data_IF_107532312109
#
_entry.id   IF_107532312109
#
_cell.length_a   1.000
_cell.length_b   1.000
_cell.length_c   1.000
_cell.angle_alpha   90.00
_cell.angle_beta   90.00
_cell.angle_gamma   90.00
#
_symmetry.space_group_name_H-M   'P 1'
#
loop_
_entity.id
_entity.type
_entity.pdbx_description
1 polymer ?
#
# COMPACT_ATOMS: atom_id res chain seq x y z
N UNK A 1 10.25 8.63 -17.05
CA UNK A 1 11.04 8.40 -15.99
C UNK A 1 12.58 8.00 -15.83
N UNK A 2 13.82 9.15 -15.48
CA UNK A 2 15.06 8.44 -15.76
C UNK A 2 15.52 7.84 -14.21
N UNK A 3 16.45 6.42 -14.35
CA UNK A 3 17.17 6.48 -13.24
C UNK A 3 18.31 7.07 -12.84
N UNK A 4 18.31 7.42 -11.31
CA UNK A 4 19.02 8.08 -11.02
C UNK A 4 20.39 7.86 -10.82
N UNK A 5 20.48 6.57 -11.00
CA UNK A 5 22.13 5.99 -10.94
C UNK A 5 23.07 5.69 -12.29
N UNK A 6 21.90 5.95 -13.39
CA UNK A 6 22.67 5.42 -14.69
C UNK A 6 21.83 6.10 -15.97
N UNK A 7 21.15 7.51 -15.75
CA UNK A 7 20.02 8.00 -16.43
C UNK A 7 19.27 7.11 -17.37
N UNK A 8 19.35 5.94 -17.37
CA UNK A 8 18.86 5.01 -18.51
C UNK A 8 17.00 5.27 -18.31
N UNK A 9 16.30 5.00 -18.71
CA UNK A 9 14.77 4.75 -18.87
C UNK A 9 14.66 3.94 -17.49
N UNK A 10 13.32 4.08 -16.64
CA UNK A 10 12.80 3.21 -16.03
C UNK A 10 11.76 2.29 -16.59
N UNK A 11 11.41 1.52 -16.20
CA UNK A 11 10.43 0.51 -16.55
C UNK A 11 9.42 -0.26 -15.33
N UNK A 12 7.97 -0.39 -15.05
CA UNK A 12 6.91 -1.08 -14.34
C UNK A 12 7.47 -2.66 -15.17
N UNK A 13 7.84 -3.34 -13.62
CA UNK A 13 7.61 -4.58 -14.06
C UNK A 13 6.75 -5.57 -12.74
N UNK A 14 6.26 -6.33 -13.07
CA UNK A 14 4.97 -7.38 -12.52
C UNK A 14 6.18 -7.89 -11.70
N UNK A 15 6.35 -8.34 -10.78
CA UNK A 15 6.65 -9.36 -9.74
C UNK A 15 5.59 -10.43 -8.63
N UNK A 16 6.34 -11.04 -7.73
CA UNK A 16 5.50 -11.36 -6.29
C UNK A 16 4.82 -11.22 -5.82
N UNK A 17 5.35 -9.57 -5.40
CA UNK A 17 4.51 -8.48 -4.11
C UNK A 17 4.03 -7.58 -5.39
N UNK A 18 3.55 -7.91 -6.17
CA UNK A 18 3.12 -6.64 -7.19
C UNK A 18 3.96 -6.14 -8.23
N UNK A 19 3.64 -4.83 -8.64
CA UNK A 19 4.26 -4.41 -10.37
C UNK A 19 5.34 -3.07 -9.01
N UNK A 20 6.54 -3.11 -9.74
CA UNK A 20 7.36 -2.36 -9.20
C UNK A 20 8.20 -1.59 -10.43
N UNK A 21 8.77 -0.33 -9.97
CA UNK A 21 9.85 -0.08 -11.19
C UNK A 21 11.08 -0.03 -11.09
N UNK A 22 11.58 -0.54 -12.13
CA UNK A 22 12.92 -0.76 -12.22
C UNK A 22 13.52 -0.25 -13.41
N UNK A 23 15.06 0.09 -13.44
CA UNK A 23 15.77 0.37 -13.88
C UNK A 23 15.52 -0.50 -15.32
N UNK A 24 15.58 0.61 -16.65
CA UNK A 24 15.60 -0.69 -17.95
C UNK A 24 17.12 -1.09 -18.41
N UNK A 25 18.17 -0.87 -17.35
CA UNK A 25 19.38 -1.07 -17.84
C UNK A 25 19.66 -2.11 -16.56
N UNK A 26 18.71 -3.30 -16.65
CA UNK A 26 18.99 -4.87 -15.93
C UNK A 26 20.38 -5.44 -16.76
N UNK A 27 20.93 -6.36 -16.14
CA UNK A 27 21.47 -6.30 -14.31
C UNK A 27 22.76 -5.43 -14.59
N UNK A 28 23.54 -4.49 -15.47
CA UNK A 28 23.92 -3.55 -14.87
C UNK A 28 23.65 -2.22 -13.90
N UNK A 29 22.31 -2.17 -13.99
CA UNK A 29 21.91 -0.82 -12.91
C UNK A 29 20.65 -1.82 -12.20
N UNK A 30 20.79 -2.18 -10.93
CA UNK A 30 20.18 -2.81 -10.26
C UNK A 30 19.19 -1.97 -9.24
N UNK A 31 18.97 -0.77 -9.86
CA UNK A 31 18.07 0.53 -8.94
C UNK A 31 16.52 0.37 -9.73
N UNK A 32 15.94 0.51 -8.05
CA UNK A 32 14.07 0.00 -8.00
C UNK A 32 13.61 1.45 -7.50
N UNK A 33 12.94 2.06 -8.00
CA UNK A 33 12.07 2.87 -7.47
C UNK A 33 10.58 1.91 -6.50
N UNK A 34 11.33 1.81 -5.56
CA UNK A 34 10.05 1.62 -4.36
C UNK A 34 8.87 2.86 -4.71
N UNK A 35 7.91 2.42 -5.97
CA UNK A 35 6.70 2.78 -5.77
C UNK A 35 6.09 2.23 -4.58
N UNK A 36 5.77 3.57 -3.65
CA UNK A 36 4.97 3.60 -2.39
C UNK A 36 3.95 2.22 -2.38
N UNK A 37 3.95 0.91 -2.05
CA UNK A 37 2.65 -0.17 -2.01
C UNK A 37 1.66 0.56 -2.79
N UNK A 38 1.42 -0.29 -3.81
CA UNK A 38 -0.06 0.62 -4.38
C UNK A 38 -0.81 -0.96 -3.78
N UNK A 39 -1.28 -0.02 -2.85
CA UNK A 39 -2.82 -0.96 -2.43
C UNK A 39 -3.65 0.43 -2.60
N UNK A 40 -5.00 -0.23 -3.21
CA UNK A 40 -6.06 0.46 -3.33
C UNK A 40 -5.74 1.62 -2.53
N UNK A 41 -5.99 3.06 -2.47
CA UNK A 41 -6.25 3.96 -1.27
C UNK A 41 -7.17 3.37 -0.29
N UNK A 42 -7.06 3.65 0.67
CA UNK A 42 -7.44 3.26 2.11
C UNK A 42 -9.09 4.11 1.68
N UNK A 43 -10.26 2.94 1.68
CA UNK A 43 -11.66 3.57 1.55
C UNK A 43 -12.15 3.99 3.00
N UNK A 44 -12.14 5.32 3.17
CA UNK A 44 -12.72 5.79 4.52
C UNK A 44 -13.88 5.50 4.75
N UNK A 45 -14.44 5.17 5.73
CA UNK A 45 -15.62 4.80 6.20
C UNK A 45 -16.16 6.10 6.83
N UNK A 46 -15.57 6.94 7.29
CA UNK A 46 -16.41 7.96 8.18
C UNK A 46 -16.09 7.60 10.04
N UNK A 47 -16.13 6.45 9.72
CA UNK A 47 -16.20 5.75 11.26
C UNK A 47 -14.63 5.92 12.55
N UNK A 48 -15.19 6.76 13.22
CA UNK A 48 -13.71 7.31 14.67
C UNK A 48 -13.43 5.66 15.01
N UNK A 49 -12.13 5.72 15.22
CA UNK A 49 -11.61 4.47 16.00
C UNK A 49 -12.31 4.44 17.47
N UNK A 50 -12.42 3.56 17.80
CA UNK A 50 -13.07 3.21 19.07
C UNK A 50 -12.43 3.32 19.99
N UNK A 51 -10.81 2.97 19.78
CA UNK A 51 -9.59 2.12 20.58
C UNK A 51 -8.59 3.81 21.12
N UNK A 52 -8.77 4.81 19.95
CA UNK A 52 -8.38 5.89 20.19
C UNK A 52 -9.27 7.62 19.85
N UNK A 53 -10.01 6.96 19.92
CA UNK A 53 -10.95 8.57 19.53
C UNK A 53 -10.95 9.42 18.71
N UNK A 54 -9.50 9.25 18.07
CA UNK A 54 -8.74 10.54 17.58
C UNK A 54 -8.90 10.45 16.29
N UNK A 55 -8.67 8.92 15.44
CA UNK A 55 -8.39 8.58 14.28
C UNK A 55 -9.42 8.00 13.60
N UNK A 56 -9.68 8.54 12.65
CA UNK A 56 -10.34 7.64 11.72
C UNK A 56 -10.40 6.30 11.21
N UNK A 57 -11.77 5.38 10.97
CA UNK A 57 -11.73 3.98 10.76
C UNK A 57 -11.27 4.21 8.76
N UNK A 58 -10.43 2.76 8.36
CA UNK A 58 -10.59 3.09 6.61
C UNK A 58 -10.66 1.32 6.45
N UNK A 59 -10.81 1.20 5.26
CA UNK A 59 -11.14 0.27 4.88
C UNK A 59 -9.63 -0.45 3.73
N UNK A 60 -9.03 -1.28 4.36
CA UNK A 60 -7.51 -1.26 3.37
C UNK A 60 -8.11 -3.09 2.88
N UNK A 61 -7.49 -3.29 1.75
CA UNK A 61 -7.04 -4.52 1.48
C UNK A 61 -6.11 -5.28 1.78
N UNK A 62 -6.27 -6.47 2.09
CA UNK A 62 -5.34 -7.00 2.65
C UNK A 62 -5.05 -8.22 2.39
N UNK A 63 -3.75 -9.21 2.58
CA UNK A 63 -4.00 -10.47 2.03
C UNK A 63 -5.24 -11.36 2.42
N UNK A 64 -5.79 -11.33 3.29
CA UNK A 64 -6.78 -12.00 3.81
C UNK A 64 -8.05 -11.68 3.13
N UNK A 65 -8.13 -10.08 2.63
CA UNK A 65 -9.61 -9.53 2.50
C UNK A 65 -9.39 -8.41 2.83
N UNK A 66 -10.59 -7.77 2.91
CA UNK A 66 -11.08 -5.73 3.41
C UNK A 66 -10.95 -6.11 4.54
N UNK A 67 -10.11 -5.15 5.25
CA UNK A 67 -10.60 -4.91 6.87
C UNK A 67 -10.30 -3.21 6.94
N UNK A 68 -11.02 -3.25 8.14
CA UNK A 68 -10.67 -1.78 8.72
C UNK A 68 -9.60 -1.47 9.45
N UNK A 69 -8.82 -0.50 9.37
CA UNK A 69 -7.78 -0.06 10.23
C UNK A 69 -7.62 1.40 10.48
N UNK A 70 -7.19 1.65 11.29
CA UNK A 70 -6.88 3.37 11.87
C UNK A 70 -6.12 4.02 10.96
N UNK A 71 -6.07 5.46 10.51
CA UNK A 71 -5.40 5.84 9.86
C UNK A 71 -4.44 6.56 10.71
N UNK A 72 -4.73 6.69 11.96
CA UNK A 72 -3.58 7.20 12.97
C UNK A 72 -2.09 6.34 13.05
N UNK A 73 -2.23 5.11 12.25
CA UNK A 73 -0.78 4.28 12.36
C UNK A 73 0.29 4.80 11.74
N UNK A 74 1.72 4.68 12.56
CA UNK A 74 1.70 3.80 13.57
C UNK A 74 1.52 4.33 15.30
N UNK A 75 0.55 5.46 15.44
CA UNK A 75 0.06 5.44 17.14
C UNK A 75 -0.40 4.92 17.21
N UNK A 76 -1.93 4.44 16.63
CA UNK A 76 -2.65 3.26 16.61
C UNK A 76 -2.90 2.58 15.97
N UNK A 77 -2.23 1.14 16.30
CA UNK A 77 -2.49 -0.13 15.45
C UNK A 77 -3.90 -0.80 15.46
N UNK A 78 -5.26 0.14 15.81
CA UNK A 78 -6.33 -0.89 15.86
C UNK A 78 -6.69 -1.50 14.37
N UNK A 79 -7.34 -2.33 14.43
CA UNK A 79 -7.87 -3.28 13.10
C UNK A 79 -9.17 -4.18 13.50
N UNK A 80 -10.06 -3.63 12.31
CA UNK A 80 -11.15 -4.70 12.63
C UNK A 80 -11.60 -5.45 11.94
N UNK A 81 -11.99 -6.88 11.70
CA UNK A 81 -12.36 -7.16 10.14
C UNK A 81 -13.28 -6.32 9.85
N UNK A 82 -13.69 -6.83 8.50
CA UNK A 82 -15.11 -6.20 7.67
C UNK A 82 -15.99 -7.36 7.73
N UNK A 83 -16.73 -8.00 7.97
CA UNK A 83 -17.30 -9.45 7.96
C UNK A 83 -17.54 -8.99 6.94
N UNK A 84 -17.75 -10.07 5.61
CA UNK A 84 -18.72 -9.82 4.49
C UNK A 84 -20.24 -9.64 4.92
N UNK A 85 -20.94 -9.06 4.72
CA UNK A 85 -22.52 -8.81 5.07
C UNK A 85 -22.79 -10.61 3.93
N UNK A 86 -22.80 -11.38 4.62
CA UNK A 86 -23.91 -12.91 4.15
C UNK A 86 -25.33 -12.48 4.11
N UNK A 87 -25.86 -11.58 3.14
CA UNK A 87 -27.07 -11.39 3.63
C UNK A 87 -27.82 -12.66 2.76
#
# INVERSE_FOLDING_TARGET
MNCEKCGSKMVVKTGRYGEFTACSNYPECKNILKDKKVGPPPEKTGEKCDKCGEGEMAIREGKFGKFKACLNYPKCKNTKNVEPIIQ
#
